data_IF_915563866298
#
_entry.id   IF_915563866298
#
_cell.length_a   1.000
_cell.length_b   1.000
_cell.length_c   1.000
_cell.angle_alpha   90.00
_cell.angle_beta   90.00
_cell.angle_gamma   90.00
#
_symmetry.space_group_name_H-M   'P 1'
#
loop_
_entity.id
_entity.type
_entity.pdbx_description
1 polymer ?
#
# COMPACT_ATOMS: atom_id res chain seq x y z
N UNK A 1 -7.91 -17.04 3.95
CA UNK A 1 -8.89 -15.67 3.10
C UNK A 1 -8.21 -14.29 3.88
N UNK A 2 -8.19 -13.26 2.82
CA UNK A 2 -7.44 -12.10 2.97
C UNK A 2 -8.58 -11.10 3.00
N UNK A 3 -8.84 -9.97 3.51
CA UNK A 3 -9.58 -9.08 3.25
C UNK A 3 -8.91 -7.58 2.91
N UNK A 4 -9.20 -7.76 1.36
CA UNK A 4 -8.55 -6.43 0.62
C UNK A 4 -9.39 -5.61 0.12
N UNK A 5 -8.87 -4.11 0.22
CA UNK A 5 -9.91 -3.16 -0.16
C UNK A 5 -8.72 -2.40 -1.46
N UNK A 6 -8.94 -1.07 -0.90
CA UNK A 6 -7.93 -0.33 -2.18
C UNK A 6 -6.73 -0.68 -2.44
N UNK A 7 -5.80 -0.38 -3.44
CA UNK A 7 -4.44 -0.34 -4.20
C UNK A 7 -3.93 0.23 -4.68
N UNK A 8 -2.70 0.38 -5.37
CA UNK A 8 -1.65 1.26 -5.87
C UNK A 8 -0.93 0.56 -6.59
N UNK A 9 -0.08 0.66 -7.27
CA UNK A 9 1.04 -0.49 -8.20
C UNK A 9 2.64 0.59 -7.59
N UNK A 10 3.34 -0.24 -7.32
CA UNK A 10 5.30 0.37 -8.10
C UNK A 10 5.24 0.19 -9.24
N UNK A 11 6.06 0.83 -9.16
CA UNK A 11 6.81 1.39 -10.81
C UNK A 11 7.14 0.04 -11.56
N UNK A 12 7.64 -0.99 -10.33
CA UNK A 12 8.40 -2.49 -11.43
C UNK A 12 7.11 -3.43 -11.92
N UNK A 13 5.82 -2.99 -11.42
CA UNK A 13 4.69 -3.59 -11.65
C UNK A 13 4.06 -4.55 -10.32
N UNK A 14 4.61 -4.31 -9.23
CA UNK A 14 4.08 -4.89 -7.83
C UNK A 14 3.13 -4.63 -7.45
N UNK A 15 1.76 -4.78 -7.39
CA UNK A 15 0.55 -4.56 -6.51
C UNK A 15 0.87 -4.54 -4.99
N UNK A 16 0.43 -2.78 -4.38
CA UNK A 16 0.33 -3.11 -2.77
C UNK A 16 -0.68 -3.05 -2.93
N UNK A 17 -1.83 -3.94 -2.36
CA UNK A 17 -3.24 -3.82 -1.56
C UNK A 17 -3.20 -3.61 -0.08
N UNK A 18 -3.96 -2.85 0.31
CA UNK A 18 -4.64 -2.09 1.27
C UNK A 18 -5.48 -3.60 2.25
N UNK A 19 -4.54 -4.28 3.78
CA UNK A 19 -5.28 -5.60 3.85
C UNK A 19 -5.67 -5.80 4.95
N UNK A 20 -6.91 -5.47 5.39
CA UNK A 20 -8.15 -5.28 6.61
C UNK A 20 -7.57 -6.70 7.79
N UNK A 21 -7.93 -6.29 8.84
CA UNK A 21 -7.61 -7.50 9.98
C UNK A 21 -5.98 -7.99 10.03
N UNK A 22 -5.20 -8.10 8.98
CA UNK A 22 -3.77 -8.41 9.26
C UNK A 22 -3.38 -7.18 8.98
N UNK A 23 -3.70 -6.03 9.09
CA UNK A 23 -3.29 -4.71 9.75
C UNK A 23 -1.93 -4.10 8.60
N UNK A 24 -2.09 -4.27 7.39
CA UNK A 24 -0.89 -3.26 6.37
C UNK A 24 -1.09 -3.73 4.67
N UNK A 25 -0.32 -3.32 4.47
CA UNK A 25 -0.02 -3.60 3.10
C UNK A 25 0.70 -4.89 2.19
N UNK A 26 -0.30 -5.41 1.55
CA UNK A 26 0.21 -6.43 1.05
C UNK A 26 0.70 -6.53 -0.45
N UNK A 27 2.18 -6.33 -0.77
CA UNK A 27 2.73 -6.64 -1.63
C UNK A 27 2.88 -7.51 -2.91
N UNK A 28 2.44 -7.40 -3.64
CA UNK A 28 2.11 -8.96 -4.33
C UNK A 28 2.87 -8.53 -5.55
N UNK A 29 3.63 -9.61 -6.19
CA UNK A 29 4.18 -9.74 -7.50
C UNK A 29 3.24 -9.74 -8.82
N UNK A 30 3.59 -9.08 -9.98
CA UNK A 30 3.04 -9.63 -10.91
C UNK A 30 2.42 -10.90 -11.44
N UNK A 31 3.30 -11.84 -10.98
CA UNK A 31 3.20 -13.34 -10.99
C UNK A 31 2.75 -14.01 -10.01
N UNK A 32 1.97 -13.24 -8.92
CA UNK A 32 0.90 -13.40 -7.52
C UNK A 32 1.71 -13.72 -6.29
N UNK A 33 3.00 -13.71 -6.57
CA UNK A 33 3.59 -13.78 -5.25
C UNK A 33 3.30 -12.57 -4.29
N UNK A 34 3.27 -13.03 -2.95
CA UNK A 34 3.46 -12.31 -2.14
C UNK A 34 4.94 -11.82 -1.48
N UNK A 35 5.39 -10.94 -2.11
CA UNK A 35 6.72 -10.26 -1.89
C UNK A 35 7.42 -9.37 -0.45
N UNK A 36 6.23 -8.84 0.14
CA UNK A 36 6.47 -8.28 1.21
C UNK A 36 5.36 -8.32 2.01
N UNK A 37 5.11 -7.70 3.32
CA UNK A 37 3.87 -7.50 3.84
C UNK A 37 4.39 -6.29 4.80
N UNK A 38 4.00 -4.93 4.79
CA UNK A 38 4.59 -3.65 5.41
C UNK A 38 3.02 -3.31 6.41
N UNK A 39 3.14 -4.16 7.36
CA UNK A 39 2.12 -3.87 8.90
C UNK A 39 2.08 -2.46 8.65
N UNK A 40 0.88 -2.36 9.74
CA UNK A 40 0.74 -0.94 10.17
C UNK A 40 -0.16 -0.96 11.80
N UNK A 41 -0.38 -0.03 12.40
CA UNK A 41 -0.99 -0.16 13.81
C UNK A 41 -2.08 -0.28 13.75
N UNK A 42 -2.84 0.01 12.88
CA UNK A 42 -4.42 -0.16 12.42
C UNK A 42 -5.33 -1.31 11.79
N UNK A 43 -6.04 -1.87 12.65
CA UNK A 43 -6.74 -2.74 12.01
C UNK A 43 -7.80 -2.63 10.70
N UNK A 44 -7.80 -1.58 10.80
CA UNK A 44 -8.81 -0.81 9.21
C UNK A 44 -7.60 -0.06 8.37
N UNK A 45 -6.95 -0.84 8.17
CA UNK A 45 -6.09 -0.51 6.55
C UNK A 45 -6.44 0.06 5.36
N UNK A 46 -7.11 1.07 5.20
CA UNK A 46 -8.03 0.81 3.60
C UNK A 46 -7.66 1.21 2.42
N UNK A 47 -6.65 2.32 2.12
CA UNK A 47 -5.73 2.53 1.39
C UNK A 47 -4.55 2.99 0.90
N UNK A 48 -3.63 2.87 -0.58
CA UNK A 48 -2.34 2.88 -0.01
C UNK A 48 -2.35 4.12 -1.92
N UNK A 49 -1.94 5.52 -1.33
CA UNK A 49 -1.48 6.16 -3.00
C UNK A 49 0.13 6.17 -3.05
N UNK A 50 0.90 6.68 -3.93
CA UNK A 50 2.22 6.83 -3.89
C UNK A 50 2.32 8.86 -4.64
N UNK A 51 3.29 9.37 -3.65
CA UNK A 51 3.75 10.30 -4.37
C UNK A 51 5.13 10.80 -4.06
N UNK A 52 5.22 11.81 -3.99
CA UNK A 52 6.40 12.67 -3.68
C UNK A 52 7.49 12.84 -4.91
N UNK A 53 8.40 13.53 -5.38
CA UNK A 53 9.15 13.71 -6.59
C UNK A 53 9.75 12.66 -6.49
N UNK A 54 9.95 11.52 -5.73
CA UNK A 54 10.62 10.05 -6.79
C UNK A 54 9.88 9.17 -6.30
N UNK A 55 8.77 9.37 -6.11
CA UNK A 55 7.51 8.87 -5.97
C UNK A 55 7.66 7.39 -5.05
N UNK A 56 8.55 7.73 -3.89
CA UNK A 56 8.88 6.78 -2.68
C UNK A 56 7.99 7.23 -1.24
N UNK A 57 7.24 8.39 -1.53
CA UNK A 57 6.04 8.53 -0.23
C UNK A 57 4.89 7.96 -0.79
N UNK A 58 4.57 6.84 0.52
CA UNK A 58 2.98 6.03 0.81
C UNK A 58 2.53 6.94 1.46
N UNK A 59 1.48 7.12 0.97
CA UNK A 59 0.08 7.96 2.20
C UNK A 59 -1.03 6.80 1.87
N UNK A 60 -1.16 6.47 3.50
CA UNK A 60 -2.13 5.26 3.96
C UNK A 60 -3.06 5.53 4.52
N UNK A 61 -4.25 5.30 4.21
CA UNK A 61 -5.27 5.84 5.32
C UNK A 61 -5.82 4.40 6.45
N UNK A 62 -5.60 5.13 7.65
CA UNK A 62 -6.06 4.12 8.64
C UNK A 62 -7.21 4.27 9.46
N UNK A 63 -8.16 3.76 8.95
CA UNK A 63 -9.73 3.82 9.18
C UNK A 63 -10.08 3.47 10.34
N UNK A 64 -9.54 2.97 10.68
CA UNK A 64 -10.04 2.66 12.67
C UNK A 64 -9.44 3.44 14.01
N UNK A 65 -8.78 4.55 13.46
CA UNK A 65 -8.10 5.46 13.80
C UNK A 65 -8.25 6.68 13.55
N UNK A 66 -9.14 6.89 12.46
CA UNK A 66 -9.28 8.02 11.47
C UNK A 66 -7.92 8.62 10.79
N UNK A 67 -6.86 8.32 10.82
CA UNK A 67 -5.58 8.75 10.62
C UNK A 67 -5.26 8.84 9.19
N UNK A 68 -4.58 10.07 8.30
CA UNK A 68 -3.71 9.51 7.26
C UNK A 68 -1.69 10.02 7.78
N UNK A 69 -1.59 8.51 7.29
CA UNK A 69 0.07 8.68 7.48
C UNK A 69 0.43 8.42 6.41
N UNK A 70 1.40 9.26 6.25
CA UNK A 70 2.80 9.27 5.58
C UNK A 70 4.19 8.39 5.59
N UNK A 71 4.81 6.92 4.94
CA UNK A 71 6.07 6.74 5.32
C UNK A 71 6.56 6.50 3.89
N UNK A 72 8.41 6.39 4.13
CA UNK A 72 8.94 5.95 3.08
C UNK A 72 8.79 4.52 2.79
N UNK A 73 8.49 4.37 1.28
CA UNK A 73 8.54 3.30 0.61
C UNK A 73 9.60 2.69 -0.20
N UNK A 74 9.57 1.27 0.09
CA UNK A 74 11.06 0.97 -0.49
C UNK A 74 11.31 0.40 -1.99
N UNK A 75 10.19 1.40 -2.83
CA UNK A 75 10.39 1.13 -4.48
C UNK A 75 9.38 2.25 -4.65
N UNK A 76 9.55 3.00 -5.94
CA UNK A 76 8.57 3.73 -6.64
C UNK A 76 7.76 3.60 -6.79
N UNK A 77 6.40 4.11 -6.41
CA UNK A 77 5.02 4.22 -6.90
C UNK A 77 4.71 4.54 -8.36
N UNK A 78 3.99 3.58 -9.37
CA UNK A 78 4.00 4.03 -10.93
C UNK A 78 3.27 5.02 -10.93
N UNK A 79 3.70 6.18 -11.36
CA UNK A 79 3.42 7.59 -12.16
C UNK A 79 2.10 7.25 -13.04
N UNK A 80 0.58 7.88 -12.62
CA UNK A 80 -0.26 7.77 -13.45
C UNK A 80 -0.37 8.32 -14.56
N UNK A 81 -1.32 7.85 -15.72
CA UNK A 81 -1.56 8.86 -17.02
C UNK A 81 -2.52 9.36 -16.14
N UNK A 82 -2.86 10.37 -16.72
CA UNK A 82 -4.05 11.60 -16.28
C UNK A 82 -4.81 11.99 -17.68
#
# INVERSE_FOLDING_TARGET
YKFFDSLAMEANGNICVATIGECGISVVSPQGELVEFVATDDIFTTNIAFGGADMQDAYLTLSGTGRLVKTRWARPGLTLQY
#
